data_IF_625280552226
#
_entry.id   IF_625280552226
#
_cell.length_a   1.000
_cell.length_b   1.000
_cell.length_c   1.000
_cell.angle_alpha   90.00
_cell.angle_beta   90.00
_cell.angle_gamma   90.00
#
_symmetry.space_group_name_H-M   'P 1'
#
loop_
_entity.id
_entity.type
_entity.pdbx_description
1 polymer ?
#
# COMPACT_ATOMS: atom_id res chain seq x y z
N UNK A 1 7.68 -30.24 -32.79
CA UNK A 1 7.73 -29.73 -31.49
C UNK A 1 7.75 -28.52 -32.04
N UNK A 2 6.80 -27.94 -31.46
CA UNK A 2 6.61 -26.29 -31.58
C UNK A 2 7.57 -25.70 -30.64
N UNK A 3 8.10 -24.72 -30.63
CA UNK A 3 9.15 -23.59 -29.84
C UNK A 3 8.03 -22.80 -28.50
N UNK A 4 8.71 -22.60 -27.13
CA UNK A 4 7.98 -22.29 -26.64
C UNK A 4 7.52 -21.00 -26.29
N UNK A 5 6.51 -21.19 -26.70
CA UNK A 5 5.66 -18.97 -26.79
C UNK A 5 6.83 -18.52 -25.54
N UNK A 6 7.57 -16.91 -26.43
CA UNK A 6 7.98 -16.46 -25.46
C UNK A 6 6.94 -15.42 -24.75
N UNK A 7 6.97 -15.51 -23.18
CA UNK A 7 5.93 -14.57 -22.42
C UNK A 7 6.27 -13.30 -22.49
N UNK A 8 5.11 -12.41 -23.23
CA UNK A 8 5.43 -11.11 -24.29
C UNK A 8 5.70 -9.94 -22.52
N UNK A 9 6.62 -9.60 -22.31
CA UNK A 9 6.85 -8.03 -21.92
C UNK A 9 7.20 -8.39 -20.78
N UNK A 10 8.62 -8.01 -20.34
CA UNK A 10 9.27 -6.95 -19.87
C UNK A 10 8.40 -5.74 -19.66
N UNK A 11 7.89 -5.27 -18.61
CA UNK A 11 7.70 -3.78 -18.52
C UNK A 11 8.27 -2.97 -17.19
N UNK A 12 9.27 -2.50 -17.17
CA UNK A 12 9.90 -1.25 -16.03
C UNK A 12 8.25 -0.33 -16.35
N UNK A 13 7.77 -0.50 -14.90
CA UNK A 13 6.88 0.34 -14.55
C UNK A 13 8.16 0.80 -13.34
N UNK A 14 9.41 1.35 -13.87
CA UNK A 14 10.49 1.08 -12.80
C UNK A 14 10.21 2.49 -12.09
N UNK A 15 9.16 2.67 -11.07
CA UNK A 15 9.25 3.89 -10.48
C UNK A 15 7.83 4.09 -9.79
N UNK A 16 7.78 4.25 -8.32
CA UNK A 16 6.95 5.36 -7.47
C UNK A 16 6.27 5.88 -8.01
N UNK A 17 4.76 6.12 -8.38
CA UNK A 17 4.43 7.30 -9.23
C UNK A 17 4.67 8.65 -8.40
N UNK A 18 4.46 9.49 -9.57
CA UNK A 18 4.94 11.02 -9.02
C UNK A 18 4.20 11.82 -9.34
N UNK A 19 3.47 11.63 -10.74
CA UNK A 19 2.28 12.59 -11.06
C UNK A 19 0.70 11.90 -11.21
N UNK A 20 -0.61 12.72 -11.27
CA UNK A 20 -2.27 11.75 -11.14
C UNK A 20 -1.86 11.36 -12.56
N UNK A 21 -1.42 10.90 -13.37
CA UNK A 21 -1.42 10.10 -14.70
C UNK A 21 -0.53 8.83 -14.45
N UNK A 22 0.91 9.06 -13.49
CA UNK A 22 1.17 7.77 -12.91
C UNK A 22 -0.04 6.50 -12.40
N UNK A 23 -0.56 7.32 -10.93
CA UNK A 23 -1.65 6.76 -10.40
C UNK A 23 -2.62 6.62 -10.64
N UNK A 24 -3.35 6.90 -12.18
CA UNK A 24 -4.27 6.72 -12.40
C UNK A 24 -3.74 5.48 -13.36
N UNK A 25 -3.18 5.76 -14.18
CA UNK A 25 -2.91 4.58 -14.42
C UNK A 25 -2.28 3.08 -13.47
N UNK A 26 -1.77 3.31 -12.29
CA UNK A 26 -1.43 1.87 -11.71
C UNK A 26 -2.65 1.85 -11.11
N UNK A 27 -3.43 2.10 -11.06
CA UNK A 27 -4.74 1.63 -10.34
C UNK A 27 -5.66 1.64 -11.48
N UNK A 28 -5.33 1.48 -12.46
CA UNK A 28 -6.76 1.10 -14.12
C UNK A 28 -7.85 2.03 -14.37
N UNK A 29 -7.60 3.35 -13.51
CA UNK A 29 -8.73 3.99 -13.67
C UNK A 29 -8.60 4.92 -14.74
N UNK A 30 -9.97 5.41 -15.44
CA UNK A 30 -10.75 5.84 -16.32
C UNK A 30 -10.05 6.97 -16.51
N UNK A 31 -9.97 7.86 -15.40
CA UNK A 31 -9.61 9.35 -15.49
C UNK A 31 -9.37 9.82 -14.06
N UNK A 32 -8.03 11.09 -14.04
CA UNK A 32 -7.66 11.48 -12.95
C UNK A 32 -8.96 12.04 -12.06
N UNK A 33 -9.65 12.23 -12.06
CA UNK A 33 -10.85 12.80 -11.78
C UNK A 33 -11.23 11.27 -10.74
N UNK A 34 -11.23 10.04 -11.16
CA UNK A 34 -11.39 9.10 -10.38
C UNK A 34 -10.28 8.61 -9.19
N UNK A 35 -8.66 9.32 -9.67
CA UNK A 35 -7.39 9.11 -8.83
C UNK A 35 -7.14 10.23 -7.98
N UNK A 36 -8.30 11.18 -8.09
CA UNK A 36 -8.49 12.53 -7.10
C UNK A 36 -9.26 11.60 -6.12
N UNK A 37 -10.85 11.20 -6.50
CA UNK A 37 -11.55 10.81 -5.73
C UNK A 37 -10.94 9.32 -4.69
N UNK A 38 -9.90 8.51 -4.98
CA UNK A 38 -9.03 7.70 -4.26
C UNK A 38 -8.41 8.64 -3.50
N UNK A 39 -7.55 9.23 -3.81
CA UNK A 39 -7.16 10.22 -2.51
C UNK A 39 -8.00 10.76 -1.71
N UNK A 40 -8.97 11.33 -2.33
CA UNK A 40 -10.15 11.92 -1.05
C UNK A 40 -10.82 10.82 -0.42
N UNK A 41 -10.72 9.69 -0.65
CA UNK A 41 -11.24 8.94 0.11
C UNK A 41 -11.13 9.02 1.38
N UNK A 42 -12.36 9.11 2.30
CA UNK A 42 -12.07 9.17 3.55
C UNK A 42 -11.39 7.63 4.79
N UNK A 43 -11.45 7.28 4.64
CA UNK A 43 -10.55 5.72 4.76
C UNK A 43 -8.81 5.87 4.52
N UNK A 44 -8.75 6.54 3.12
CA UNK A 44 -7.06 6.53 2.94
C UNK A 44 -6.76 7.79 3.34
N UNK A 45 -7.64 9.16 3.45
CA UNK A 45 -6.83 10.15 4.00
C UNK A 45 -7.17 9.81 5.72
N UNK A 46 -7.81 9.03 6.09
CA UNK A 46 -8.01 8.99 7.63
C UNK A 46 -6.21 7.73 8.41
N UNK A 47 -5.82 7.02 6.89
CA UNK A 47 -4.82 5.94 7.04
C UNK A 47 -3.81 7.01 7.00
N UNK A 48 -3.62 7.38 5.90
CA UNK A 48 -2.27 8.38 5.46
C UNK A 48 -1.92 9.48 7.02
N UNK A 49 -3.02 10.10 7.23
CA UNK A 49 -2.97 11.18 8.64
C UNK A 49 -2.61 10.55 9.95
N UNK A 50 -3.05 9.23 9.86
CA UNK A 50 -2.47 7.74 11.19
C UNK A 50 -0.59 7.86 11.10
N UNK A 51 -0.60 7.68 9.32
CA UNK A 51 0.83 7.26 9.15
C UNK A 51 1.75 9.09 9.08
N UNK A 52 1.10 9.83 9.30
CA UNK A 52 1.89 11.13 8.88
C UNK A 52 1.93 11.40 10.61
N UNK A 53 1.50 11.64 11.27
CA UNK A 53 1.25 11.82 12.60
C UNK A 53 2.12 11.37 13.80
N UNK A 54 2.44 10.00 13.12
CA UNK A 54 3.59 8.85 13.34
C UNK A 54 4.85 9.10 13.13
N UNK A 55 4.90 9.14 11.81
CA UNK A 55 5.99 9.01 10.68
C UNK A 55 6.69 9.96 10.45
N UNK A 56 5.98 11.21 10.13
CA UNK A 56 6.78 12.31 9.34
C UNK A 56 6.60 13.64 10.42
N UNK A 57 5.55 13.69 11.09
CA UNK A 57 5.98 15.00 12.77
C UNK A 57 7.22 14.96 13.27
N UNK A 58 7.72 13.56 13.09
CA UNK A 58 9.26 13.78 13.70
C UNK A 58 10.28 13.67 13.19
N UNK A 59 10.48 14.92 12.50
CA UNK A 59 11.10 15.45 11.40
C UNK A 59 12.78 14.56 10.62
N UNK A 60 12.86 13.65 10.97
CA UNK A 60 13.88 13.12 10.22
C UNK A 60 13.10 12.84 8.70
N UNK A 61 13.68 12.58 7.25
CA UNK A 61 13.58 12.75 6.11
C UNK A 61 12.94 11.37 5.74
N UNK A 62 12.20 10.40 6.17
CA UNK A 62 11.36 9.44 5.86
C UNK A 62 11.44 9.47 4.60
N UNK A 63 10.96 10.43 2.98
CA UNK A 63 10.53 10.25 1.96
C UNK A 63 11.74 9.38 1.46
N UNK A 64 13.02 9.08 2.06
CA UNK A 64 14.41 8.08 1.50
C UNK A 64 14.02 6.53 1.93
N UNK A 65 13.11 6.30 2.68
CA UNK A 65 13.30 5.35 3.88
C UNK A 65 11.96 4.05 3.68
N UNK A 66 10.78 4.30 2.51
CA UNK A 66 9.93 3.80 2.60
C UNK A 66 9.90 2.36 1.82
N UNK A 67 9.72 1.24 2.67
CA UNK A 67 10.03 -0.28 2.31
C UNK A 67 9.69 -0.57 0.96
N UNK A 68 10.03 -1.83 0.62
CA UNK A 68 9.57 -2.39 -0.96
C UNK A 68 8.32 -3.24 -0.34
N UNK A 69 7.29 -2.97 -1.40
CA UNK A 69 6.23 -4.09 -0.86
C UNK A 69 6.58 -5.64 -1.09
N UNK A 70 7.66 -6.12 -0.84
CA UNK A 70 8.20 -7.36 -1.05
C UNK A 70 8.25 -7.39 0.83
N UNK A 71 9.29 -6.59 1.21
CA UNK A 71 9.45 -6.19 2.53
C UNK A 71 8.24 -6.41 3.72
N UNK A 72 7.32 -5.20 3.14
CA UNK A 72 5.96 -5.29 3.41
C UNK A 72 5.17 -6.58 3.55
N UNK A 73 4.81 -7.41 2.52
CA UNK A 73 4.58 -8.21 2.49
C UNK A 73 5.18 -9.51 3.31
N UNK A 74 6.19 -9.31 3.17
CA UNK A 74 7.35 -10.23 4.03
C UNK A 74 7.02 -10.20 5.74
N UNK A 75 6.88 -8.98 6.23
CA UNK A 75 6.62 -8.75 7.77
C UNK A 75 5.10 -8.87 7.74
N UNK A 76 3.99 -8.65 7.11
CA UNK A 76 2.63 -9.03 7.00
C UNK A 76 2.85 -10.50 7.77
N UNK A 77 3.46 -11.76 6.66
CA UNK A 77 3.39 -13.07 6.73
C UNK A 77 4.26 -13.54 8.38
N UNK A 78 4.87 -12.89 8.77
CA UNK A 78 5.97 -12.85 9.93
C UNK A 78 4.51 -12.61 10.93
N UNK A 79 4.30 -11.58 10.68
CA UNK A 79 2.88 -11.33 11.77
C UNK A 79 1.39 -12.33 12.21
N UNK A 80 1.27 -12.45 10.88
CA UNK A 80 0.13 -14.22 10.87
C UNK A 80 1.21 -14.81 11.44
N UNK A 81 1.97 -15.47 10.90
CA UNK A 81 2.82 -16.53 11.78
C UNK A 81 3.27 -16.48 13.13
N UNK A 82 3.27 -15.23 13.76
CA UNK A 82 3.00 -15.15 15.42
C UNK A 82 2.54 -15.62 16.41
N UNK A 83 2.91 -16.35 17.16
CA UNK A 83 2.10 -16.90 18.28
C UNK A 83 1.03 -16.06 19.16
N UNK A 84 1.10 -14.84 19.70
CA UNK A 84 -0.12 -14.24 19.63
C UNK A 84 -1.28 -13.93 18.87
N UNK A 85 -1.04 -13.59 17.58
CA UNK A 85 -1.78 -13.93 16.11
C UNK A 85 -2.97 -14.91 16.28
N UNK A 86 -1.80 -15.92 16.56
CA UNK A 86 -3.32 -17.38 16.25
C UNK A 86 -3.80 -17.91 18.01
N UNK A 87 -3.58 -17.03 19.24
CA UNK A 87 -4.03 -17.33 20.53
C UNK A 87 -5.40 -16.48 20.56
N UNK A 88 -5.61 -15.25 20.02
CA UNK A 88 -6.72 -14.37 20.43
C UNK A 88 -8.07 -14.25 19.48
N UNK A 89 -7.57 -15.20 18.07
CA UNK A 89 -8.59 -14.79 16.79
C UNK A 89 -9.04 -12.94 16.27
N UNK A 90 -7.26 -12.64 16.56
CA UNK A 90 -7.47 -11.03 16.57
C UNK A 90 -7.09 -11.39 14.92
N UNK A 91 -7.37 -9.86 14.35
CA UNK A 91 -7.28 -9.74 12.75
C UNK A 91 -6.11 -9.37 12.86
N UNK A 92 -5.60 -9.48 11.15
CA UNK A 92 -3.69 -9.17 11.17
C UNK A 92 -3.39 -7.45 11.01
N UNK A 93 -4.72 -6.64 11.16
CA UNK A 93 -4.82 -5.27 11.67
C UNK A 93 -4.44 -4.86 13.15
N UNK A 94 -5.09 -5.45 13.64
CA UNK A 94 -5.24 -5.44 15.23
C UNK A 94 -3.98 -5.15 15.64
N UNK A 95 -3.36 -6.53 15.48
CA UNK A 95 -2.25 -6.62 15.92
C UNK A 95 -1.00 -5.89 15.42
N UNK A 96 -0.74 -5.88 14.06
CA UNK A 96 -0.02 -4.69 13.45
C UNK A 96 -0.38 -3.13 14.24
N UNK A 97 -1.61 -3.07 14.70
CA UNK A 97 -2.07 -1.62 15.56
C UNK A 97 -1.42 -1.75 16.60
N UNK A 98 -1.62 -2.64 17.37
CA UNK A 98 -0.47 -3.18 18.76
C UNK A 98 0.57 -2.71 18.87
N UNK A 99 1.54 -3.27 18.12
CA UNK A 99 2.67 -3.00 17.12
C UNK A 99 3.30 -1.52 17.13
N UNK A 100 2.20 -0.36 16.23
CA UNK A 100 2.29 0.71 16.33
C UNK A 100 2.34 1.58 17.50
N UNK A 101 1.88 1.00 18.90
CA UNK A 101 1.77 1.37 20.11
C UNK A 101 2.11 1.21 21.35
N UNK A 102 2.84 -0.09 21.40
CA UNK A 102 3.47 -0.89 22.22
C UNK A 102 4.82 -0.85 22.39
N UNK A 103 5.32 -0.75 21.55
CA UNK A 103 6.74 -0.53 20.99
C UNK A 103 7.61 0.65 20.80
N UNK A 104 9.00 0.72 20.68
CA UNK A 104 9.87 1.46 20.65
C UNK A 104 8.89 1.74 19.15
N UNK A 105 9.33 3.21 18.91
CA UNK A 105 8.86 3.60 17.25
C UNK A 105 9.75 2.56 16.22
N UNK A 106 8.82 2.09 14.98
CA UNK A 106 9.61 1.68 13.83
C UNK A 106 8.42 2.21 13.01
N UNK A 107 9.18 1.74 11.50
CA UNK A 107 8.57 2.72 10.59
C UNK A 107 7.69 1.10 10.10
N UNK A 108 8.20 0.02 9.55
CA UNK A 108 7.90 -1.17 9.51
C UNK A 108 6.01 -0.85 9.76
N UNK A 109 6.04 -1.24 11.02
CA UNK A 109 4.09 -1.42 11.66
C UNK A 109 3.79 -0.41 11.01
N UNK A 110 3.74 1.02 10.91
CA UNK A 110 2.99 1.99 10.08
C UNK A 110 2.71 2.34 9.06
N UNK A 111 3.87 1.53 8.27
CA UNK A 111 3.46 1.33 7.12
C UNK A 111 2.80 0.33 5.88
N UNK A 112 2.61 -0.84 7.01
CA UNK A 112 2.11 -2.06 7.05
C UNK A 112 0.79 -1.81 7.44
N UNK A 113 0.36 -0.99 8.68
CA UNK A 113 -0.84 -0.71 8.99
C UNK A 113 -1.65 0.31 7.97
N UNK A 114 -1.34 1.31 7.00
CA UNK A 114 -1.59 1.82 6.10
C UNK A 114 -1.96 0.72 5.22
N UNK A 115 -1.08 0.10 4.28
CA UNK A 115 -1.48 -0.48 4.14
C UNK A 115 -2.55 -1.71 3.68
N UNK A 116 -3.01 -2.16 5.37
CA UNK A 116 -3.91 -3.43 5.36
C UNK A 116 -5.52 -1.75 5.65
N UNK A 117 -5.20 -0.88 5.89
CA UNK A 117 -6.53 0.04 5.63
C UNK A 117 -6.45 0.53 4.37
N UNK A 118 -5.66 0.49 3.49
CA UNK A 118 -6.04 0.75 2.48
C UNK A 118 -6.23 -0.26 1.35
N UNK A 119 -5.86 -1.47 1.62
CA UNK A 119 -6.54 -2.93 1.25
C UNK A 119 -8.02 -2.98 1.72
N UNK A 120 -8.56 -2.91 2.45
CA UNK A 120 -9.39 -3.59 3.20
C UNK A 120 -10.40 -2.35 2.81
N UNK A 121 -10.13 -0.84 2.59
CA UNK A 121 -10.94 0.12 1.24
C UNK A 121 -11.23 -0.63 0.23
N UNK A 122 -9.85 -0.73 -0.54
CA UNK A 122 -10.15 -1.29 -1.78
C UNK A 122 -10.81 -2.86 -2.20
N UNK A 123 -11.08 -3.51 -0.89
CA UNK A 123 -12.36 -4.87 -0.62
C UNK A 123 -13.46 -4.11 -0.21
N UNK A 124 -13.63 -3.13 0.02
CA UNK A 124 -15.25 -2.63 0.32
C UNK A 124 -16.03 -2.17 -0.53
N UNK A 125 -17.62 -2.18 -0.29
CA UNK A 125 -18.39 -1.64 -1.54
C UNK A 125 -18.06 -0.67 -1.93
N UNK A 126 -17.22 0.71 -1.30
CA UNK A 126 -16.94 1.83 -1.89
C UNK A 126 -15.72 1.77 -2.28
N UNK A 127 -14.78 1.22 -2.04
CA UNK A 127 -13.55 1.01 -2.51
C UNK A 127 -13.22 0.01 -3.84
N UNK A 128 -14.06 -1.18 -3.92
CA UNK A 128 -14.16 -1.91 -5.36
C UNK A 128 -13.94 -1.42 -7.22
N UNK A 129 -14.38 0.29 -6.67
CA UNK A 129 -14.35 0.61 -7.70
C UNK A 129 -13.16 1.66 -8.10
N UNK A 130 -12.15 1.34 -7.56
CA UNK A 130 -10.80 1.28 -7.27
C UNK A 130 -9.74 0.59 -7.38
N UNK A 131 -10.50 -0.99 -7.04
CA UNK A 131 -9.65 -2.16 -6.87
C UNK A 131 -9.65 -2.65 -8.47
N UNK A 132 -9.27 -1.79 -9.36
CA UNK A 132 -9.15 -2.79 -10.78
C UNK A 132 -7.80 -3.24 -10.97
N UNK A 133 -7.89 -4.51 -11.08
CA UNK A 133 -6.82 -4.92 -11.68
C UNK A 133 -5.47 -4.65 -12.21
N UNK A 134 -4.34 -4.56 -12.14
CA UNK A 134 -3.74 -4.02 -13.19
C UNK A 134 -2.99 -4.90 -14.78
N UNK A 135 -3.92 -6.09 -13.91
CA UNK A 135 -3.33 -7.02 -15.39
C UNK A 135 -4.92 -8.13 -14.72
N UNK A 136 -4.70 -8.75 -16.02
CA UNK A 136 -5.32 -10.61 -15.22
C UNK A 136 -4.30 -11.10 -14.91
N UNK A 137 -4.96 -11.76 -13.37
CA UNK A 137 -3.96 -12.94 -12.88
C UNK A 137 -4.98 -14.45 -12.71
N UNK A 138 -3.70 -14.95 -12.62
CA UNK A 138 -3.78 -16.59 -13.20
C UNK A 138 -4.34 -17.54 -11.26
N UNK A 139 -3.90 -16.34 -10.29
CA UNK A 139 -3.86 -16.51 -9.27
C UNK A 139 -4.97 -15.28 -8.18
N UNK A 140 -5.57 -16.06 -7.12
CA UNK A 140 -6.20 -14.79 -5.71
C UNK A 140 -5.02 -14.57 -5.56
N UNK A 141 -3.70 -14.94 -5.33
CA UNK A 141 -2.65 -15.02 -4.60
C UNK A 141 -1.66 -13.71 -5.59
N UNK A 142 -1.83 -13.75 -6.58
CA UNK A 142 -1.30 -12.68 -7.65
C UNK A 142 -1.84 -11.43 -7.50
N UNK A 143 -3.16 -11.80 -7.31
CA UNK A 143 -4.13 -10.72 -7.05
C UNK A 143 -3.81 -9.70 -5.63
N UNK A 144 -3.54 -10.55 -4.64
CA UNK A 144 -3.40 -9.67 -3.68
C UNK A 144 -1.99 -9.42 -3.35
N UNK A 145 -1.02 -9.91 -4.40
CA UNK A 145 -0.17 -9.13 -4.18
C UNK A 145 0.31 -8.02 -5.12
N UNK A 146 -0.20 -7.81 -6.14
CA UNK A 146 -0.92 -6.29 -6.69
C UNK A 146 -1.65 -5.67 -6.40
N UNK A 147 -2.34 -5.79 -5.15
CA UNK A 147 -2.92 -4.85 -4.19
C UNK A 147 -1.91 -4.35 -3.34
N UNK A 148 -1.31 -5.17 -2.38
CA UNK A 148 0.10 -4.62 -1.53
C UNK A 148 0.84 -4.05 -2.55
N UNK A 149 1.17 -4.44 -4.02
CA UNK A 149 1.98 -3.11 -4.24
C UNK A 149 1.16 -1.69 -4.59
N UNK A 150 0.17 -1.91 -5.09
CA UNK A 150 -0.80 -0.70 -5.40
C UNK A 150 -0.92 0.12 -4.45
N UNK A 151 -0.94 -0.26 -2.98
CA UNK A 151 -1.01 0.47 -1.52
C UNK A 151 0.11 0.84 -1.11
N UNK A 152 1.28 0.80 -1.77
CA UNK A 152 2.58 0.86 -1.44
C UNK A 152 2.41 2.27 -2.38
N UNK A 153 2.75 1.91 -3.87
CA UNK A 153 2.91 3.17 -4.51
C UNK A 153 2.08 3.91 -4.30
N UNK A 154 0.43 4.14 -3.34
CA UNK A 154 -0.61 5.41 -2.60
C UNK A 154 0.24 5.73 -1.57
N UNK A 155 0.99 5.03 -0.88
CA UNK A 155 1.90 5.43 0.45
C UNK A 155 2.92 6.43 -0.33
N UNK A 156 3.84 5.90 -1.32
CA UNK A 156 4.93 6.47 -1.41
C UNK A 156 4.97 8.15 -2.46
N UNK A 157 3.42 7.81 -3.20
CA UNK A 157 2.49 8.99 -3.81
C UNK A 157 2.20 10.14 -2.98
N UNK A 158 1.46 9.81 -1.47
CA UNK A 158 1.26 10.46 -0.93
C UNK A 158 2.09 11.48 -0.04
N UNK A 159 3.43 10.58 0.22
CA UNK A 159 4.56 10.84 0.95
C UNK A 159 4.82 12.15 0.33
N UNK A 160 5.07 11.48 -1.07
CA UNK A 160 5.84 12.57 -1.99
C UNK A 160 5.41 13.97 -2.13
N UNK A 161 4.18 14.20 -2.25
CA UNK A 161 2.89 15.25 -2.27
C UNK A 161 3.26 15.78 -0.87
N UNK A 162 3.37 15.12 0.08
CA UNK A 162 3.17 15.75 1.30
C UNK A 162 4.46 16.74 1.74
N UNK A 163 5.37 17.17 0.93
CA UNK A 163 6.61 18.20 1.28
C UNK A 163 6.14 19.36 2.07
N UNK A 164 6.34 19.17 3.28
CA UNK A 164 6.64 20.27 3.87
C UNK A 164 6.91 21.56 3.05
N UNK A 165 5.89 22.32 2.98
CA UNK A 165 6.85 24.11 2.25
C UNK A 165 7.63 24.24 2.84
N UNK A 166 9.17 24.45 2.07
CA UNK A 166 10.22 25.26 3.16
C UNK A 166 9.91 26.98 3.26
N UNK A 167 9.84 26.84 4.31
CA UNK A 167 9.55 28.35 4.90
C UNK A 167 10.77 29.01 5.03
#
# INVERSE_FOLDING_TARGET
MAPPSTSPTNKTVSGVPKSMCDLRARFGLKDNSDAEALLQAWPIKEAFHYYLNRCLSNQHNVAGELPEWQEVDQYLLDMRMMPRAKRRDRSLKEVVEEECFSAPYQLMPHVALFVLRAESFLQSDKGTRFDIASQAYDTEQDKEFDRRWRSIDLLCFLVGRHRPNPT
#
